data_IF_071093964020
#
_entry.id   IF_071093964020
#
_cell.length_a   1.000
_cell.length_b   1.000
_cell.length_c   1.000
_cell.angle_alpha   90.00
_cell.angle_beta   90.00
_cell.angle_gamma   90.00
#
_symmetry.space_group_name_H-M   'P 1'
#
loop_
_entity.id
_entity.type
_entity.pdbx_description
1 polymer ?
#
# COMPACT_ATOMS: atom_id res chain seq x y z
N UNK A 1 4.14 13.06 -3.94
CA UNK A 1 4.79 12.88 -2.92
C UNK A 1 3.91 12.86 -1.50
N UNK A 2 4.41 11.85 -0.53
CA UNK A 2 3.20 11.50 0.47
C UNK A 2 3.41 12.80 1.54
N UNK A 3 2.39 13.75 1.80
CA UNK A 3 2.50 14.80 2.71
C UNK A 3 3.75 14.81 3.83
N UNK A 4 3.44 13.38 4.51
CA UNK A 4 4.18 13.24 5.64
C UNK A 4 5.43 13.33 5.60
N UNK A 5 6.00 12.46 4.46
CA UNK A 5 7.51 12.77 4.33
C UNK A 5 8.33 14.64 3.75
N UNK A 6 7.01 15.27 3.44
CA UNK A 6 7.35 16.59 3.14
C UNK A 6 7.27 17.34 4.81
N UNK A 7 6.70 17.22 5.63
CA UNK A 7 6.93 17.92 6.96
C UNK A 7 7.92 17.39 7.65
N UNK A 8 8.09 16.09 7.64
CA UNK A 8 9.35 15.93 7.93
C UNK A 8 10.60 16.28 7.56
N UNK A 9 10.96 16.30 6.44
CA UNK A 9 11.43 17.31 6.12
C UNK A 9 11.81 18.84 5.87
N UNK A 10 10.68 19.58 6.26
CA UNK A 10 10.58 20.81 6.57
C UNK A 10 11.08 21.28 8.24
N UNK A 11 11.05 20.05 8.74
CA UNK A 11 11.66 20.31 10.30
C UNK A 11 12.58 19.68 10.08
N UNK A 12 13.16 19.74 9.43
CA UNK A 12 14.91 18.93 9.27
C UNK A 12 15.47 20.08 8.74
N UNK A 13 14.59 21.14 7.80
CA UNK A 13 15.16 22.69 6.88
C UNK A 13 14.93 23.38 8.34
N UNK A 14 14.27 23.65 9.12
CA UNK A 14 14.07 24.17 10.62
C UNK A 14 15.67 23.72 11.57
N UNK A 15 15.49 22.43 11.51
CA UNK A 15 16.74 22.05 12.48
C UNK A 15 18.37 22.33 12.07
N UNK A 16 18.28 21.97 10.99
CA UNK A 16 19.44 22.27 10.52
C UNK A 16 20.01 23.41 9.49
N UNK A 17 18.89 24.62 9.30
CA UNK A 17 19.02 26.01 9.04
C UNK A 17 19.61 26.10 7.96
N UNK A 18 18.88 24.93 6.55
CA UNK A 18 19.04 25.29 5.20
C UNK A 18 18.07 25.17 4.62
N UNK A 19 18.29 25.66 3.35
CA UNK A 19 17.16 26.10 2.19
C UNK A 19 17.16 25.00 1.17
N UNK A 20 15.78 24.58 0.51
CA UNK A 20 15.98 23.44 -0.66
C UNK A 20 15.18 24.48 -1.65
N UNK A 21 15.80 24.09 -3.00
CA UNK A 21 15.16 24.21 -4.24
C UNK A 21 14.60 22.98 -4.54
N UNK A 22 13.10 23.15 -4.66
CA UNK A 22 12.20 21.49 -5.24
C UNK A 22 12.42 21.19 -6.20
N UNK A 23 12.50 20.41 -6.97
CA UNK A 23 12.51 20.07 -8.52
C UNK A 23 11.73 19.18 -8.29
N UNK A 24 10.12 19.28 -9.48
CA UNK A 24 9.30 17.99 -9.16
C UNK A 24 10.26 16.84 -10.47
N UNK A 25 9.96 15.15 -9.87
CA UNK A 25 10.58 14.73 -10.68
C UNK A 25 8.91 13.34 -11.58
N UNK A 26 8.77 13.26 -12.60
CA UNK A 26 7.84 12.42 -12.82
C UNK A 26 7.66 10.64 -12.54
N UNK A 27 8.88 10.37 -12.80
CA UNK A 27 9.02 9.06 -12.62
C UNK A 27 10.09 9.07 -11.25
N UNK A 28 10.30 8.08 -10.79
CA UNK A 28 10.95 7.50 -9.53
C UNK A 28 12.26 7.08 -10.26
N UNK A 29 12.84 6.00 -10.76
CA UNK A 29 13.96 5.27 -11.01
C UNK A 29 13.73 4.36 -11.52
N UNK A 30 13.88 4.40 -12.93
CA UNK A 30 13.48 3.61 -14.40
C UNK A 30 14.85 3.25 -14.84
N UNK A 31 15.26 2.20 -14.70
CA UNK A 31 16.62 1.60 -15.57
C UNK A 31 16.21 0.96 -16.57
N UNK A 32 16.81 2.01 -18.00
CA UNK A 32 16.72 1.55 -19.80
C UNK A 32 17.53 0.43 -19.73
N UNK A 33 16.95 0.02 -21.04
CA UNK A 33 18.29 -1.22 -21.58
C UNK A 33 18.96 -1.04 -21.76
N UNK A 34 19.43 0.41 -21.80
CA UNK A 34 20.69 0.64 -22.26
C UNK A 34 21.64 0.79 -20.63
N UNK A 35 21.05 0.64 -19.65
CA UNK A 35 21.65 0.67 -18.22
C UNK A 35 21.61 1.99 -17.95
N UNK A 36 20.80 3.29 -18.59
CA UNK A 36 20.85 4.00 -17.77
C UNK A 36 19.30 4.90 -16.70
N UNK A 37 19.63 5.68 -16.13
CA UNK A 37 18.80 6.10 -14.78
C UNK A 37 18.11 7.05 -15.28
N UNK A 38 16.82 6.87 -15.45
CA UNK A 38 16.06 7.93 -15.09
C UNK A 38 14.62 8.68 -14.14
N UNK A 39 14.15 9.53 -13.86
CA UNK A 39 13.72 9.79 -13.05
C UNK A 39 14.52 10.79 -11.62
N UNK A 40 14.13 10.13 -11.12
CA UNK A 40 14.44 11.53 -9.98
C UNK A 40 15.89 10.37 -9.27
N UNK A 41 16.03 8.96 -9.76
CA UNK A 41 17.36 8.27 -8.96
C UNK A 41 18.05 8.95 -10.82
N UNK A 42 17.76 8.62 -11.77
CA UNK A 42 18.61 9.51 -12.70
C UNK A 42 19.25 11.35 -12.71
N UNK A 43 17.96 11.60 -12.10
CA UNK A 43 18.86 12.96 -11.22
C UNK A 43 19.83 12.83 -10.51
N UNK A 44 19.65 11.90 -9.39
CA UNK A 44 20.61 11.62 -8.09
C UNK A 44 21.98 11.00 -8.67
N UNK A 45 22.20 10.29 -9.48
CA UNK A 45 23.35 9.62 -10.59
C UNK A 45 24.06 10.53 -11.31
N UNK A 46 23.38 11.63 -11.63
CA UNK A 46 24.28 12.45 -12.53
C UNK A 46 24.65 13.74 -11.43
N UNK A 47 24.23 14.03 -10.74
CA UNK A 47 24.66 14.52 -9.56
C UNK A 47 23.60 15.96 -9.59
N UNK A 48 22.27 16.11 -10.54
CA UNK A 48 21.94 17.54 -10.59
C UNK A 48 20.98 17.58 -9.67
N UNK A 49 20.91 16.83 -8.56
CA UNK A 49 20.10 17.14 -7.19
C UNK A 49 20.88 16.62 -6.33
N UNK A 50 21.04 17.33 -4.85
CA UNK A 50 21.65 17.11 -3.76
C UNK A 50 21.33 15.91 -2.63
N UNK A 51 19.89 15.33 -3.13
CA UNK A 51 19.19 14.56 -2.12
C UNK A 51 17.92 14.29 -2.86
N UNK A 52 16.96 12.94 -2.45
CA UNK A 52 15.64 13.12 -2.89
C UNK A 52 14.82 12.66 -1.48
N UNK A 53 14.12 13.60 -1.20
CA UNK A 53 12.96 13.36 -0.46
C UNK A 53 12.03 12.64 -0.76
N UNK A 54 11.97 12.07 -2.26
CA UNK A 54 10.92 10.92 -2.07
C UNK A 54 11.23 10.09 -1.91
N UNK A 55 10.16 8.66 -1.09
CA UNK A 55 10.76 7.43 -0.75
C UNK A 55 11.02 6.40 -1.63
N UNK A 56 12.70 6.14 -1.65
CA UNK A 56 13.09 5.41 -2.87
C UNK A 56 13.15 4.17 -2.09
N UNK A 57 12.82 3.37 -2.63
CA UNK A 57 12.74 1.36 -1.91
C UNK A 57 14.73 1.11 -2.45
N UNK A 58 15.06 0.85 -1.46
CA UNK A 58 16.31 -0.32 -1.02
C UNK A 58 15.64 -1.33 -1.98
N UNK A 59 16.72 -1.73 -2.92
CA UNK A 59 17.15 -2.40 -4.09
C UNK A 59 18.37 -2.87 -4.57
N UNK A 60 18.63 -4.25 -4.46
CA UNK A 60 19.74 -4.19 -4.84
C UNK A 60 20.36 -3.92 -5.85
N UNK A 61 19.91 -3.51 -7.11
CA UNK A 61 19.57 -2.95 -8.13
C UNK A 61 20.37 -1.86 -8.29
N UNK A 62 20.06 -1.25 -7.27
CA UNK A 62 20.30 0.53 -6.94
C UNK A 62 21.81 0.96 -6.02
N UNK A 63 21.98 0.09 -5.38
CA UNK A 63 23.18 -0.19 -4.52
C UNK A 63 24.36 0.41 -5.32
N UNK A 64 25.32 1.71 -4.72
CA UNK A 64 26.34 2.52 -5.91
C UNK A 64 25.86 3.24 -6.91
N UNK A 65 24.99 3.43 -6.76
CA UNK A 65 23.73 4.47 -7.77
C UNK A 65 23.88 6.00 -7.12
N UNK A 66 23.47 5.72 -5.93
CA UNK A 66 23.43 6.43 -4.88
C UNK A 66 23.81 6.34 -3.63
N UNK A 67 23.84 7.14 -2.57
CA UNK A 67 23.80 6.58 -1.06
C UNK A 67 22.57 6.52 -0.66
N UNK A 68 22.30 5.79 0.28
CA UNK A 68 20.96 5.47 0.69
C UNK A 68 21.14 6.08 2.27
N UNK A 69 20.18 6.67 2.26
CA UNK A 69 20.18 7.43 3.99
C UNK A 69 19.23 6.27 5.06
N UNK A 70 19.56 6.28 6.27
CA UNK A 70 18.12 5.71 7.24
C UNK A 70 17.09 5.19 6.93
N UNK A 71 16.69 4.23 6.75
CA UNK A 71 15.03 4.05 6.56
C UNK A 71 14.34 4.57 7.69
N UNK A 72 13.15 5.43 6.87
CA UNK A 72 12.65 6.79 7.22
C UNK A 72 11.12 5.59 7.66
N UNK A 73 11.00 4.80 7.05
CA UNK A 73 9.75 4.39 6.95
C UNK A 73 9.74 2.92 6.59
N UNK A 74 9.27 1.79 6.75
CA UNK A 74 8.94 0.10 6.38
C UNK A 74 7.84 0.29 5.82
N UNK A 75 7.76 -0.35 4.56
CA UNK A 75 6.30 -0.62 3.46
C UNK A 75 6.52 -1.99 3.33
N UNK A 76 5.14 -2.61 3.31
CA UNK A 76 5.08 -4.17 3.05
C UNK A 76 4.46 -4.42 1.50
N UNK A 77 4.88 -5.11 0.85
CA UNK A 77 3.34 -5.59 -0.19
C UNK A 77 2.35 -6.30 0.36
N UNK A 78 1.07 -6.02 0.37
CA UNK A 78 -0.40 -5.50 0.54
C UNK A 78 -0.94 -6.13 -0.25
N UNK A 79 -2.04 -7.06 -0.89
CA UNK A 79 -2.97 -7.24 -1.52
C UNK A 79 -4.21 -6.50 -1.25
N UNK A 80 -4.59 -5.80 -1.74
CA UNK A 80 -6.15 -5.09 -1.01
C UNK A 80 -7.38 -5.21 -2.16
N UNK A 81 -7.98 -5.92 -1.61
CA UNK A 81 -9.47 -6.55 -1.96
C UNK A 81 -10.66 -5.47 -1.75
N UNK A 82 -11.34 -5.47 -2.22
CA UNK A 82 -12.43 -4.92 -2.01
C UNK A 82 -13.56 -5.90 -1.31
N UNK A 83 -13.87 -5.41 0.10
CA UNK A 83 -14.11 -6.17 0.82
C UNK A 83 -16.05 -7.16 0.45
N UNK A 84 -16.25 -8.12 0.05
CA UNK A 84 -17.56 -8.40 -0.60
C UNK A 84 -18.96 -8.05 0.40
N UNK A 85 -19.58 -7.64 -0.80
CA UNK A 85 -21.06 -6.67 -0.65
C UNK A 85 -21.92 -7.60 -0.06
N UNK A 86 -21.65 -8.91 -0.28
CA UNK A 86 -22.98 -10.05 0.50
C UNK A 86 -22.08 -10.98 1.49
N UNK A 87 -22.25 -10.60 2.24
CA UNK A 87 -22.54 -11.62 3.61
C UNK A 87 -23.70 -11.04 4.37
N UNK A 88 -24.79 -11.62 3.48
CA UNK A 88 -26.08 -11.53 4.03
C UNK A 88 -26.07 -13.21 5.30
N UNK A 89 -25.64 -12.60 6.81
CA UNK A 89 -25.55 -13.43 7.72
C UNK A 89 -27.12 -14.47 7.82
N UNK A 90 -27.92 -14.25 7.69
CA UNK A 90 -29.45 -14.30 7.40
C UNK A 90 -29.21 -15.61 6.12
N UNK A 91 -29.10 -15.56 4.91
CA UNK A 91 -28.56 -16.64 3.58
C UNK A 91 -27.86 -17.98 4.39
N UNK A 92 -26.89 -17.10 5.05
CA UNK A 92 -25.57 -18.47 5.44
C UNK A 92 -25.96 -19.51 6.64
N UNK A 93 -26.97 -18.66 7.03
CA UNK A 93 -27.72 -20.02 8.57
C UNK A 93 -29.04 -20.58 7.88
N UNK A 94 -29.75 -20.25 6.25
CA UNK A 94 -30.62 -21.24 6.06
C UNK A 94 -30.17 -22.17 4.78
N UNK A 95 -28.72 -21.86 4.75
CA UNK A 95 -27.97 -21.89 3.56
C UNK A 95 -28.04 -23.64 3.68
N UNK A 96 -28.64 -24.46 4.98
CA UNK A 96 -27.56 -25.67 5.14
C UNK A 96 -28.51 -26.48 4.56
N UNK A 97 -29.58 -26.11 4.31
CA UNK A 97 -31.39 -27.49 4.11
C UNK A 97 -32.18 -26.42 3.54
N UNK A 98 -32.51 -27.37 2.11
CA UNK A 98 -33.42 -26.81 1.49
C UNK A 98 -34.98 -26.05 2.23
N UNK A 99 -35.24 -25.48 1.70
CA UNK A 99 -36.93 -24.62 2.07
C UNK A 99 -37.60 -25.88 2.84
N UNK A 100 -37.91 -26.88 1.96
CA UNK A 100 -39.10 -27.82 1.75
C UNK A 100 -38.05 -28.72 3.63
N UNK A 101 -37.07 -28.98 3.56
CA UNK A 101 -36.61 -29.56 5.00
C UNK A 101 -37.05 -28.72 5.96
N UNK A 102 -36.94 -27.67 5.78
CA UNK A 102 -37.20 -26.36 7.10
C UNK A 102 -38.60 -26.67 7.46
N UNK A 103 -39.46 -26.61 6.34
CA UNK A 103 -40.65 -27.00 6.70
C UNK A 103 -41.31 -28.16 7.20
N UNK A 104 -40.56 -29.25 6.77
CA UNK A 104 -40.53 -30.41 7.30
C UNK A 104 -40.35 -30.34 9.10
N UNK A 105 -38.99 -29.91 9.08
CA UNK A 105 -39.04 -29.51 11.00
C UNK A 105 -39.93 -29.11 11.60
N UNK A 106 -40.34 -27.92 11.03
CA UNK A 106 -41.52 -27.58 11.79
C UNK A 106 -42.16 -27.46 12.62
N UNK A 107 -42.75 -28.53 10.76
CA UNK A 107 -44.57 -29.44 11.26
C UNK A 107 -43.79 -30.77 12.14
N UNK A 108 -43.28 -31.06 11.92
CA UNK A 108 -42.96 -32.43 12.71
C UNK A 108 -42.79 -31.98 14.50
N UNK A 109 -41.71 -30.78 14.68
CA UNK A 109 -41.96 -29.69 15.87
C UNK A 109 -43.42 -29.63 16.49
N UNK A 110 -43.85 -29.02 16.11
CA UNK A 110 -45.25 -28.38 16.20
C UNK A 110 -45.81 -29.49 16.36
N UNK A 111 -46.41 -30.61 15.83
CA UNK A 111 -46.71 -32.00 15.59
C UNK A 111 -46.68 -33.03 17.04
N UNK A 112 -45.20 -32.69 17.53
CA UNK A 112 -44.74 -32.99 18.88
C UNK A 112 -45.37 -32.53 20.13
N UNK A 113 -45.49 -31.42 19.76
CA UNK A 113 -45.87 -30.48 20.84
C UNK A 113 -47.42 -30.22 21.25
N UNK A 114 -48.39 -30.84 20.35
CA UNK A 114 -49.72 -31.10 19.95
C UNK A 114 -50.07 -32.02 20.44
N UNK A 115 -49.69 -33.19 20.65
CA UNK A 115 -49.33 -34.91 21.01
C UNK A 115 -49.03 -34.96 22.43
#
# INVERSE_FOLDING_TARGET
MSRYMYRLFVLMMEKYNFKVNLRLAHLWGLRDADGNWHGAVGALNRSQVDFCITGLRWANERYGVYEQTAAAYYAQFLFIFRHPKSVDSISVFLSPFDLTVWIAITLLGVGSAVL
#
